data_IF_325129489784
#
_entry.id   IF_325129489784
#
_cell.length_a   1.000
_cell.length_b   1.000
_cell.length_c   1.000
_cell.angle_alpha   90.00
_cell.angle_beta   90.00
_cell.angle_gamma   90.00
#
_symmetry.space_group_name_H-M   'P 1'
#
loop_
_entity.id
_entity.type
_entity.pdbx_description
1 polymer ?
#
# COMPACT_ATOMS: atom_id res chain seq x y z
N UNK A 1 -6.14 18.08 0.00
CA UNK A 1 -6.73 16.71 0.72
C UNK A 1 -7.17 15.96 -0.68
N UNK A 2 -8.04 16.22 -1.80
CA UNK A 2 -8.55 15.46 -2.66
C UNK A 2 -6.95 14.87 -3.49
N UNK A 3 -5.92 15.96 -4.13
CA UNK A 3 -4.66 16.37 -4.49
C UNK A 3 -3.79 15.10 -3.26
N UNK A 4 -4.00 15.00 -2.37
CA UNK A 4 -2.87 14.08 -1.41
C UNK A 4 -3.42 12.72 -1.56
N UNK A 5 -4.37 12.05 -1.36
CA UNK A 5 -4.78 10.91 -1.57
C UNK A 5 -4.43 10.21 -3.42
N UNK A 6 -4.31 11.08 -4.22
CA UNK A 6 -4.57 10.76 -5.80
C UNK A 6 -3.06 10.46 -5.85
N UNK A 7 -1.89 11.07 -5.18
CA UNK A 7 -0.75 11.37 -5.13
C UNK A 7 -0.30 9.80 -4.21
N UNK A 8 -0.31 9.65 -3.41
CA UNK A 8 -0.60 8.67 -2.41
C UNK A 8 -1.19 6.93 -3.66
N UNK A 9 -2.17 6.92 -3.89
CA UNK A 9 -2.91 5.84 -4.56
C UNK A 9 -1.67 5.53 -5.67
N UNK A 10 -1.10 6.56 -6.16
CA UNK A 10 0.37 6.21 -7.12
C UNK A 10 1.47 5.08 -6.65
N UNK A 11 1.14 5.15 -5.41
CA UNK A 11 2.25 4.06 -4.76
C UNK A 11 1.55 2.83 -4.63
N UNK A 12 0.70 2.46 -4.93
CA UNK A 12 -0.17 0.89 -4.78
C UNK A 12 0.48 0.41 -5.97
N UNK A 13 0.85 1.00 -6.98
CA UNK A 13 1.36 -0.08 -8.21
C UNK A 13 3.03 0.13 -8.61
N UNK A 14 3.60 -0.84 -8.90
CA UNK A 14 4.96 -0.86 -9.95
C UNK A 14 5.76 -0.38 -8.40
N UNK A 15 5.32 -1.00 -7.09
CA UNK A 15 5.44 -0.36 -5.57
C UNK A 15 6.84 -0.88 -5.07
N UNK A 16 7.41 -2.15 -5.95
CA UNK A 16 8.09 -3.36 -4.86
C UNK A 16 9.71 -2.22 -4.52
N UNK A 17 9.98 -1.58 -5.53
CA UNK A 17 11.69 -0.65 -5.15
C UNK A 17 11.28 0.53 -4.07
N UNK A 18 10.14 0.71 -3.38
CA UNK A 18 9.55 1.23 -2.51
C UNK A 18 9.55 0.33 -1.44
N UNK A 19 8.46 -0.54 -1.26
CA UNK A 19 8.29 -1.44 -0.25
C UNK A 19 9.69 -1.80 0.55
N UNK A 20 10.38 -2.76 -0.25
CA UNK A 20 11.52 -3.55 -0.19
C UNK A 20 12.50 -2.55 0.55
N UNK A 21 12.22 -1.16 0.88
CA UNK A 21 13.25 -0.29 2.08
C UNK A 21 12.26 0.39 3.61
N UNK A 22 11.01 -0.12 2.91
CA UNK A 22 10.25 -0.06 4.24
C UNK A 22 9.96 -0.96 5.55
N UNK A 23 9.41 -0.52 6.49
CA UNK A 23 9.41 -1.82 8.05
C UNK A 23 7.91 -1.69 8.14
N UNK A 24 7.10 -0.65 7.55
CA UNK A 24 6.17 -0.36 8.19
C UNK A 24 5.41 -0.58 6.34
N UNK A 25 4.07 -1.14 6.21
CA UNK A 25 3.08 -0.73 5.03
C UNK A 25 1.43 -0.97 5.12
N UNK A 26 0.82 -0.57 4.61
CA UNK A 26 -0.57 -1.00 4.95
C UNK A 26 -1.50 -1.31 3.48
N UNK A 27 -2.32 -2.05 3.60
CA UNK A 27 -3.37 -2.47 2.62
C UNK A 27 -4.90 -1.53 3.19
N UNK A 28 -5.24 -0.49 1.75
CA UNK A 28 -6.23 0.39 2.22
C UNK A 28 -7.40 -0.37 1.90
N UNK A 29 -7.37 -1.82 1.37
CA UNK A 29 -8.60 -2.41 1.04
C UNK A 29 -8.96 -3.10 2.77
N UNK A 30 -8.38 -4.06 3.37
CA UNK A 30 -8.21 -4.48 4.04
C UNK A 30 -8.34 -3.86 5.59
N UNK A 31 -7.26 -2.71 5.71
CA UNK A 31 -7.18 -1.88 6.41
C UNK A 31 -5.57 -2.40 7.45
N UNK A 32 -5.31 -3.90 7.55
CA UNK A 32 -4.26 -4.00 7.86
C UNK A 32 -2.95 -3.35 7.79
N UNK A 33 -2.14 -3.41 8.84
CA UNK A 33 -1.06 -2.89 8.52
C UNK A 33 0.21 -4.07 9.42
N UNK A 34 1.18 -3.93 8.19
CA UNK A 34 2.38 -5.01 8.23
C UNK A 34 3.76 -4.71 7.89
N UNK A 35 4.62 -5.73 8.32
CA UNK A 35 6.14 -5.62 8.02
C UNK A 35 5.92 -6.42 6.26
N UNK A 36 6.44 -5.07 5.49
CA UNK A 36 6.48 -5.55 4.00
C UNK A 36 7.42 -6.94 3.78
N UNK A 37 7.91 -7.21 4.76
CA UNK A 37 8.49 -8.52 4.80
C UNK A 37 7.48 -9.86 4.46
N UNK A 38 6.10 -9.60 4.97
CA UNK A 38 5.14 -10.34 4.83
C UNK A 38 4.61 -10.68 3.33
N UNK A 39 5.19 -9.82 2.75
CA UNK A 39 4.03 -9.77 1.19
C UNK A 39 5.31 -10.81 0.28
N UNK A 40 4.38 -12.03 0.03
CA UNK A 40 5.25 -13.12 -0.81
C UNK A 40 5.14 -13.34 -2.24
N UNK A 41 4.13 -12.42 -2.93
CA UNK A 41 2.96 -12.38 -4.29
C UNK A 41 3.35 -11.01 -4.71
N UNK A 42 3.85 -10.69 -6.02
CA UNK A 42 3.90 -9.97 -6.99
C UNK A 42 2.97 -10.12 -8.48
N UNK A 43 2.41 -8.58 -8.37
CA UNK A 43 2.26 -9.46 -9.98
C UNK A 43 2.37 -8.05 -10.76
N UNK A 44 2.40 -7.75 -11.91
CA UNK A 44 2.56 -7.10 -13.02
C UNK A 44 4.56 -7.03 -13.55
N UNK A 45 4.98 -8.70 -13.47
CA UNK A 45 6.50 -8.40 -13.58
C UNK A 45 7.07 -8.19 -12.30
N UNK A 46 6.85 -8.97 -11.29
CA UNK A 46 7.21 -8.50 -10.09
C UNK A 46 7.19 -7.09 -9.28
N UNK A 47 6.76 -6.21 -9.78
CA UNK A 47 6.81 -5.11 -9.66
C UNK A 47 5.02 -4.40 -8.54
N UNK A 48 4.65 -5.32 -8.43
CA UNK A 48 3.39 -4.42 -7.66
C UNK A 48 2.92 -6.02 -6.32
N UNK A 49 2.72 -4.94 -5.12
CA UNK A 49 2.72 -5.65 -4.29
C UNK A 49 1.34 -6.77 -4.01
N UNK A 50 0.94 -7.94 -3.77
CA UNK A 50 -0.29 -8.34 -3.38
C UNK A 50 -0.54 -8.54 -2.04
N UNK A 51 -1.16 -8.25 -1.49
CA UNK A 51 -1.83 -7.98 0.14
C UNK A 51 -1.38 -9.78 0.42
N UNK A 52 -0.72 -9.99 1.77
CA UNK A 52 -0.74 -11.32 2.19
C UNK A 52 -2.07 -11.52 2.96
N UNK A 53 -2.59 -10.54 3.21
CA UNK A 53 -4.35 -10.65 3.92
C UNK A 53 -5.68 -11.14 3.43
N UNK A 54 -5.75 -10.23 2.13
CA UNK A 54 -6.77 -10.01 1.34
C UNK A 54 -6.64 -10.30 -0.14
N UNK A 55 -5.47 -10.33 -0.58
CA UNK A 55 -4.96 -11.30 -1.64
C UNK A 55 -5.02 -10.20 -2.96
N UNK A 56 -5.04 -8.37 -2.94
CA UNK A 56 -5.50 -7.10 -3.33
C UNK A 56 -3.99 -6.58 -3.55
N UNK A 57 -4.31 -5.88 -4.50
CA UNK A 57 -2.44 -4.64 -4.36
C UNK A 57 -3.08 -3.60 -4.09
N UNK A 58 -3.60 -3.13 -2.83
CA UNK A 58 -3.61 -1.92 -2.68
C UNK A 58 -3.07 -1.74 -1.64
N UNK A 59 -1.75 -1.60 -1.21
CA UNK A 59 -0.75 -2.01 -0.36
C UNK A 59 0.31 -0.70 -1.02
N UNK A 60 0.39 0.23 0.69
CA UNK A 60 1.25 1.33 0.71
C UNK A 60 2.39 1.02 1.64
N UNK A 61 3.33 1.67 1.31
CA UNK A 61 4.32 2.00 2.12
C UNK A 61 5.01 3.27 2.82
N UNK A 62 5.73 3.45 3.90
CA UNK A 62 6.02 4.71 4.15
C UNK A 62 7.26 5.73 3.16
N UNK A 63 7.93 4.72 2.61
CA UNK A 63 8.91 5.40 1.36
C UNK A 63 7.67 5.99 0.42
N UNK A 64 6.51 6.20 0.36
CA UNK A 64 5.45 6.23 -0.21
C UNK A 64 5.53 8.72 -0.09
N UNK A 65 5.90 8.67 0.91
CA UNK A 65 6.17 9.88 1.60
C UNK A 65 4.94 9.96 2.72
N UNK A 66 3.79 8.85 2.79
CA UNK A 66 2.68 9.29 3.25
C UNK A 66 2.58 8.39 4.93
N UNK A 67 2.29 9.11 6.01
CA UNK A 67 2.55 8.24 7.22
C UNK A 67 1.17 6.92 6.84
N UNK A 68 1.71 5.75 7.16
CA UNK A 68 0.68 4.48 7.39
C UNK A 68 -0.08 4.44 8.78
N UNK A 69 -1.21 4.92 8.81
CA UNK A 69 -1.96 4.66 9.77
C UNK A 69 -3.37 4.40 9.78
N UNK A 70 -4.19 3.78 10.30
CA UNK A 70 -5.34 3.06 10.12
C UNK A 70 -6.18 4.39 9.49
N UNK A 71 -6.17 5.59 10.17
CA UNK A 71 -7.01 6.76 9.43
C UNK A 71 -6.45 7.02 8.09
N UNK A 72 -5.47 7.06 7.83
CA UNK A 72 -4.90 7.08 6.28
C UNK A 72 -5.77 6.48 6.03
N UNK A 73 -5.13 5.03 6.00
CA UNK A 73 -6.12 3.72 5.32
C UNK A 73 -7.38 3.64 4.79
N UNK A 74 -8.14 3.75 5.89
CA UNK A 74 -9.55 4.09 5.84
C UNK A 74 -9.99 5.38 4.98
N UNK A 75 -9.10 6.66 4.91
CA UNK A 75 -9.66 7.44 3.98
C UNK A 75 -9.31 7.21 2.52
N UNK A 76 -8.48 6.44 2.25
CA UNK A 76 -7.78 5.80 0.99
C UNK A 76 -9.35 4.93 0.63
N UNK A 77 -9.04 3.73 1.78
CA UNK A 77 -10.66 2.78 1.31
C UNK A 77 -11.80 3.71 0.92
N UNK A 78 -12.25 4.43 1.61
CA UNK A 78 -13.57 5.50 1.36
C UNK A 78 -13.52 5.97 -0.12
N UNK A 79 -12.60 6.15 -0.74
CA UNK A 79 -12.14 6.79 -2.25
C UNK A 79 -11.73 5.74 -3.17
N UNK A 80 -11.64 4.96 -3.05
CA UNK A 80 -11.46 3.79 -4.09
C UNK A 80 -12.38 2.29 -3.71
N UNK A 81 -12.73 2.34 -2.63
CA UNK A 81 -14.06 0.89 -2.42
C UNK A 81 -15.06 1.67 -1.53
#
# INVERSE_FOLDING_TARGET
MQKYFEEAHRFCSRNRKYLEKDVICGCFYCLEIFHPEKITEWWDDDNTAVCPHCGIDSIIGENSGFKITEMFLSEMHKRWF
#
